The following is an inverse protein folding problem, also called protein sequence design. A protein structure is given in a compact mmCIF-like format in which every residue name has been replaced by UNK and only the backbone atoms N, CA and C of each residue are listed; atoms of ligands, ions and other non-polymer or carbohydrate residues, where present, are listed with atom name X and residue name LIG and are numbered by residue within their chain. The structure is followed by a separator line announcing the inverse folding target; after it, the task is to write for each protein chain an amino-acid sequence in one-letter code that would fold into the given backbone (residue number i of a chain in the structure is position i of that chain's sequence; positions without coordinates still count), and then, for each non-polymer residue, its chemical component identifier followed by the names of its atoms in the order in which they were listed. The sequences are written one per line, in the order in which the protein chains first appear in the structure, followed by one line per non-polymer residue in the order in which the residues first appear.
data_IF_207952673698
#
_entry.id   IF_207952673698
#
_cell.length_a   1.000
_cell.length_b   1.000
_cell.length_c   1.000
_cell.angle_alpha   90.00
_cell.angle_beta   90.00
_cell.angle_gamma   90.00
#
_symmetry.space_group_name_H-M   'P 1'
#
loop_
_entity.id
_entity.type
_entity.pdbx_description
1 polymer ?
#
# COMPACT_ATOMS: atom_id res chain seq x y z
N UNK A 1 -2.05 8.59 6.56
CA UNK A 1 -0.85 9.40 7.36
C UNK A 1 0.29 10.25 6.99
N UNK A 2 -0.17 11.73 7.54
CA UNK A 2 1.15 12.51 7.55
C UNK A 2 2.35 12.11 7.93
N UNK A 3 3.46 11.49 7.79
CA UNK A 3 4.48 11.37 8.57
C UNK A 3 5.29 12.43 8.67
N UNK A 4 5.41 13.09 8.10
CA UNK A 4 5.87 14.52 8.40
C UNK A 4 5.68 14.91 9.29
N UNK A 5 4.52 15.36 9.29
CA UNK A 5 3.83 15.83 11.14
C UNK A 5 4.10 15.14 12.22
N UNK A 6 3.72 13.61 12.28
CA UNK A 6 3.80 12.64 13.09
C UNK A 6 5.20 12.35 13.71
N UNK A 7 6.26 12.82 12.50
CA UNK A 7 7.60 12.89 13.26
C UNK A 7 8.26 14.30 14.08
N UNK A 8 7.63 15.21 13.12
CA UNK A 8 8.00 16.47 13.80
C UNK A 8 7.03 16.58 15.08
N UNK A 9 5.94 16.18 15.26
CA UNK A 9 5.25 16.26 16.98
C UNK A 9 5.74 15.29 17.99
N UNK A 10 6.34 14.33 17.19
CA UNK A 10 6.93 13.09 18.56
C UNK A 10 8.38 13.12 18.54
N UNK A 11 8.70 13.38 17.45
CA UNK A 11 10.47 13.53 17.81
C UNK A 11 11.47 14.56 17.55
N UNK A 12 10.58 16.01 16.80
CA UNK A 12 10.94 17.40 16.70
C UNK A 12 12.04 16.88 15.49
N UNK A 13 11.98 16.25 15.13
CA UNK A 13 12.83 15.59 13.80
C UNK A 13 11.80 16.47 12.26
N UNK A 14 12.74 17.50 11.78
CA UNK A 14 12.54 17.35 10.47
C UNK A 14 12.89 16.95 9.43
N UNK A 15 11.23 16.11 8.62
CA UNK A 15 11.68 15.19 7.28
C UNK A 15 11.18 15.83 5.96
N UNK A 16 11.28 15.32 4.88
CA UNK A 16 11.07 15.58 3.88
C UNK A 16 8.89 15.19 3.62
N UNK A 17 8.44 15.54 3.09
CA UNK A 17 7.32 15.60 2.50
C UNK A 17 7.02 14.32 2.06
N UNK A 18 5.91 13.48 3.39
CA UNK A 18 5.63 11.61 3.25
C UNK A 18 4.68 11.61 3.59
N UNK A 19 3.90 11.09 3.37
CA UNK A 19 2.85 10.55 2.83
C UNK A 19 2.36 9.12 3.25
N UNK A 20 1.48 8.47 3.89
CA UNK A 20 1.01 6.86 3.40
C UNK A 20 -0.34 6.77 3.19
N UNK A 21 -0.81 6.63 1.96
CA UNK A 21 -2.27 6.71 1.67
C UNK A 21 -2.71 4.79 1.84
N UNK A 22 -3.86 4.54 2.63
CA UNK A 22 -3.98 3.65 2.58
C UNK A 22 -5.65 3.15 1.08
N UNK A 23 -5.24 2.53 0.54
CA UNK A 23 -6.29 2.28 -0.79
C UNK A 23 -6.57 0.35 -0.58
N UNK A 24 -7.68 0.58 -0.43
CA UNK A 24 -8.57 -0.84 -0.30
C UNK A 24 -9.42 -0.90 -1.19
N UNK A 25 -9.96 -2.15 -2.33
CA UNK A 25 -11.24 -2.57 -2.38
C UNK A 25 -11.81 -3.31 -1.32
N UNK A 26 -13.54 -2.73 -1.21
CA UNK A 26 -13.86 -3.76 -0.17
C UNK A 26 -14.60 -5.00 -0.75
N UNK A 27 -14.41 -5.15 -2.22
CA UNK A 27 -15.22 -6.74 -2.74
C UNK A 27 -14.00 -7.60 -2.84
N UNK A 28 -12.93 -7.01 -2.86
CA UNK A 28 -11.87 -7.97 -2.70
C UNK A 28 -11.30 -8.38 -1.44
N UNK A 29 -10.83 -6.73 -0.76
CA UNK A 29 -10.71 -7.30 0.72
C UNK A 29 -11.37 -8.14 1.14
N UNK A 30 -13.05 -8.48 1.35
CA UNK A 30 -13.91 -9.52 1.61
C UNK A 30 -13.55 -10.75 1.43
N UNK A 31 -13.14 -11.05 -0.46
CA UNK A 31 -13.15 -12.17 -0.39
C UNK A 31 -11.65 -12.63 -0.19
N UNK A 32 -10.81 -12.00 -0.18
CA UNK A 32 -9.21 -11.97 0.73
C UNK A 32 -9.32 -12.75 2.03
N UNK A 33 -9.78 -12.03 2.84
CA UNK A 33 -10.71 -12.43 4.78
C UNK A 33 -11.13 -13.80 4.63
N UNK A 34 -12.30 -13.84 3.45
CA UNK A 34 -12.83 -15.42 3.29
C UNK A 34 -11.72 -16.91 3.24
N UNK A 35 -10.82 -16.23 2.55
CA UNK A 35 -10.05 -17.24 1.70
C UNK A 35 -8.37 -17.47 3.39
N UNK A 36 -8.47 -15.92 3.76
CA UNK A 36 -7.28 -16.30 4.97
C UNK A 36 -7.49 -15.17 5.90
N UNK A 37 -7.91 -15.54 7.64
CA UNK A 37 -8.33 -14.76 8.33
C UNK A 37 -7.44 -13.74 8.68
N UNK A 38 -6.17 -14.25 8.78
CA UNK A 38 -5.25 -13.39 9.32
C UNK A 38 -4.45 -12.00 7.93
N UNK A 39 -5.19 -12.53 6.91
CA UNK A 39 -4.47 -11.17 5.56
C UNK A 39 -4.80 -9.65 5.83
N UNK A 40 -5.37 -9.63 6.79
CA UNK A 40 -5.88 -8.70 7.36
C UNK A 40 -4.57 -7.28 7.49
N UNK A 41 -3.77 -8.20 8.07
CA UNK A 41 -2.06 -7.99 8.85
C UNK A 41 -1.39 -7.36 7.46
N UNK A 42 -1.73 -7.85 6.55
CA UNK A 42 -1.39 -6.99 4.66
C UNK A 42 -2.02 -5.96 4.07
N UNK A 43 -3.39 -5.78 4.93
CA UNK A 43 -4.38 -4.93 3.84
C UNK A 43 -3.95 -3.02 5.04
N UNK A 44 -4.81 -2.19 4.45
CA UNK A 44 -5.10 -1.58 3.24
C UNK A 44 -3.33 -2.12 2.20
N UNK A 45 -4.01 -1.64 0.66
CA UNK A 45 -2.59 -1.84 -0.22
C UNK A 45 -2.07 -0.44 0.35
N UNK A 46 -0.66 -0.22 0.78
CA UNK A 46 -0.02 1.08 1.11
C UNK A 46 0.11 1.61 -0.11
N UNK A 47 0.31 2.91 -0.47
CA UNK A 47 0.67 3.24 -1.40
C UNK A 47 1.67 4.83 -0.97
N UNK A 48 2.35 5.67 -0.89
CA UNK A 48 3.35 6.21 -0.51
C UNK A 48 3.57 7.57 -1.63
N UNK A 49 3.26 8.70 -0.79
CA UNK A 49 3.39 9.88 -1.81
C UNK A 49 4.97 11.07 -1.13
N UNK A 50 6.29 11.26 -1.64
CA UNK A 50 7.00 11.19 -1.02
C UNK A 50 7.95 12.76 -1.66
N UNK A 51 8.31 13.80 -1.22
CA UNK A 51 9.16 14.33 -1.91
C UNK A 51 10.60 13.62 -1.95
N UNK A 52 11.49 13.73 -3.58
CA UNK A 52 12.68 13.48 -3.82
C UNK A 52 13.55 14.37 -3.47
N UNK A 53 14.74 13.84 -3.45
CA UNK A 53 15.77 14.88 -3.58
C UNK A 53 15.52 15.68 -4.52
N UNK A 54 15.62 15.70 -5.82
CA UNK A 54 15.60 16.35 -6.68
C UNK A 54 14.20 17.74 -6.77
N UNK A 55 13.42 17.28 -5.40
CA UNK A 55 12.00 18.29 -5.21
C UNK A 55 10.93 17.78 -6.42
N UNK A 56 10.99 15.94 -6.60
CA UNK A 56 10.41 16.11 -7.75
C UNK A 56 8.71 15.10 -6.39
N UNK A 57 7.84 14.84 -6.71
CA UNK A 57 6.76 13.88 -6.04
C UNK A 57 6.70 13.04 -6.77
N UNK A 58 7.37 11.72 -5.53
CA UNK A 58 7.66 10.04 -5.85
C UNK A 58 5.93 9.76 -5.38
N UNK A 59 5.42 8.75 -6.00
CA UNK A 59 4.19 8.16 -5.80
C UNK A 59 4.76 6.34 -6.09
N UNK A 60 4.70 5.42 -4.78
CA UNK A 60 4.80 3.94 -4.78
C UNK A 60 3.76 3.09 -4.42
N UNK A 61 3.21 2.60 -4.68
CA UNK A 61 2.49 1.20 -4.05
C UNK A 61 2.69 -0.02 -3.99
N UNK A 62 2.28 -0.63 -2.99
CA UNK A 62 2.72 -1.80 -2.65
C UNK A 62 2.35 -3.34 -3.62
N UNK A 63 3.43 -4.01 -3.93
CA UNK A 63 2.94 -4.82 -4.55
C UNK A 63 2.13 -6.22 -3.79
N UNK A 64 1.11 -6.27 -4.19
CA UNK A 64 0.03 -7.66 -3.47
C UNK A 64 0.42 -8.54 -3.51
N UNK A 65 1.54 -9.05 -4.94
CA UNK A 65 1.67 -10.47 -4.93
C UNK A 65 2.89 -10.80 -4.37
N UNK A 66 3.80 -9.83 -4.45
CA UNK A 66 4.73 -9.64 -3.53
C UNK A 66 4.60 -9.93 -1.77
N UNK A 67 3.69 -9.28 -1.28
CA UNK A 67 3.30 -9.08 0.03
C UNK A 67 2.84 -10.24 0.70
N UNK A 68 1.77 -10.61 -0.50
CA UNK A 68 0.75 -11.95 0.27
C UNK A 68 2.12 -13.23 -0.23
N UNK A 69 3.15 -13.31 -0.78
CA UNK A 69 3.59 -14.32 -1.33
C UNK A 69 3.83 -15.05 0.70
N UNK A 70 4.13 -14.69 1.41
CA UNK A 70 4.51 -14.86 2.75
C UNK A 70 3.10 -15.84 3.19
N UNK A 71 1.74 -15.71 2.96
CA UNK A 71 1.31 -16.19 3.54
C UNK A 71 1.06 -17.90 3.43
N UNK A 72 1.70 -18.34 1.99
CA UNK A 72 1.45 -19.17 1.42
C UNK A 72 -0.13 -19.87 1.22
N UNK A 73 -0.51 -18.93 0.61
CA UNK A 73 -1.95 -19.59 0.63
C UNK A 73 -2.68 -19.05 -1.61
N UNK A 74 -2.44 -20.30 -1.89
CA UNK A 74 -2.76 -20.34 -3.43
C UNK A 74 -3.75 -19.48 -3.48
N UNK A 75 -5.25 -19.31 -2.77
CA UNK A 75 -6.28 -18.86 -3.26
C UNK A 75 -6.28 -17.42 -3.37
N UNK A 76 -5.10 -16.73 -2.72
CA UNK A 76 -4.95 -14.95 -2.44
C UNK A 76 -3.97 -14.60 -3.57
N UNK A 77 -3.58 -15.71 -4.31
CA UNK A 77 -2.51 -15.18 -6.08
C UNK A 77 -3.56 -14.99 -6.83
N UNK A 78 -4.65 -14.98 -7.30
CA UNK A 78 -5.41 -14.53 -8.18
C UNK A 78 -6.13 -13.46 -7.65
N UNK A 79 -6.63 -13.36 -6.84
CA UNK A 79 -6.86 -11.75 -6.04
C UNK A 79 -6.01 -10.85 -6.13
N UNK A 80 -4.54 -11.35 -5.57
CA UNK A 80 -3.40 -10.75 -5.62
C UNK A 80 -3.13 -9.95 -6.74
N UNK A 81 -3.16 -10.71 -7.55
CA UNK A 81 -2.74 -10.25 -9.30
C UNK A 81 -3.80 -9.59 -9.71
N UNK A 82 -5.25 -9.61 -9.37
CA UNK A 82 -5.91 -8.92 -9.88
C UNK A 82 -6.04 -7.45 -9.37
N UNK A 83 -4.99 -7.18 -8.29
CA UNK A 83 -5.14 -5.54 -7.40
C UNK A 83 -4.49 -5.49 -7.84
N UNK A 84 -3.04 -5.54 -8.01
CA UNK A 84 -1.88 -5.25 -8.58
C UNK A 84 -2.26 -4.71 -9.96
N UNK A 85 -3.21 -5.71 -11.21
CA UNK A 85 -3.17 -5.10 -12.19
C UNK A 85 -3.94 -3.24 -11.83
N UNK A 86 -4.74 -3.74 -11.00
CA UNK A 86 -5.41 -2.14 -10.87
C UNK A 86 -5.09 -1.03 -10.28
N UNK A 87 -4.12 -1.75 -9.10
CA UNK A 87 -2.93 -0.70 -9.10
C UNK A 87 -1.84 -0.03 -9.64
N UNK A 88 -1.72 -0.99 -10.82
CA UNK A 88 -0.66 -0.28 -11.74
C UNK A 88 -1.09 0.67 -12.94
N UNK A 89 -2.68 0.35 -13.32
CA UNK A 89 -3.81 0.92 -14.13
C UNK A 89 -3.60 2.65 -13.33
N UNK A 90 -3.84 2.76 -11.82
CA UNK A 90 -3.82 3.63 -11.26
C UNK A 90 -2.54 4.46 -11.43
N UNK A 91 -1.57 4.29 -10.81
CA UNK A 91 -0.31 4.58 -11.54
C UNK A 91 0.35 5.15 -12.56
N UNK A 92 -0.12 4.43 -13.64
CA UNK A 92 -0.03 5.04 -15.27
C UNK A 92 -0.83 5.73 -15.65
N UNK A 93 -1.69 6.71 -14.96
CA UNK A 93 -2.59 7.30 -15.08
C UNK A 93 -2.11 8.89 -14.25
N UNK A 94 -1.24 9.20 -13.92
CA UNK A 94 -0.54 10.18 -12.81
C UNK A 94 0.67 10.83 -14.11
#
# INVERSE_FOLDING_TARGET
MDVKKALKKKLDVDFRKYRILGACNPQYAYKALQAEDKIGTMLPCNVIVQETEDEKVEIAAIDPVASMQSVQNESLGEIATIIRAKLKKVIEKL
#
